data_IF_646638748214
#
_entry.id   IF_646638748214
#
_cell.length_a   1.000
_cell.length_b   1.000
_cell.length_c   1.000
_cell.angle_alpha   90.00
_cell.angle_beta   90.00
_cell.angle_gamma   90.00
#
_symmetry.space_group_name_H-M   'P 1'
#
loop_
_entity.id
_entity.type
_entity.pdbx_description
1 polymer ?
#
# COMPACT_ATOMS: atom_id res chain seq x y z
N UNK A 1 3.36 -9.31 -39.42
CA UNK A 1 5.00 -8.57 -38.65
C UNK A 1 4.83 -9.23 -36.83
N UNK A 2 5.44 -9.80 -36.20
CA UNK A 2 5.25 -9.96 -34.88
C UNK A 2 6.04 -8.32 -33.90
N UNK A 3 5.10 -8.11 -32.81
CA UNK A 3 5.88 -7.61 -32.27
C UNK A 3 6.72 -8.08 -31.27
N UNK A 4 7.86 -7.38 -31.50
CA UNK A 4 9.03 -8.14 -30.59
C UNK A 4 8.73 -7.44 -28.99
N UNK A 5 8.20 -7.79 -27.93
CA UNK A 5 7.96 -6.99 -26.67
C UNK A 5 9.20 -6.39 -26.29
N UNK A 6 9.75 -5.35 -25.52
CA UNK A 6 11.10 -5.27 -25.37
C UNK A 6 11.15 -6.10 -23.72
N UNK A 7 12.52 -6.61 -24.08
CA UNK A 7 13.17 -7.29 -22.39
C UNK A 7 13.33 -6.28 -21.67
N UNK A 8 12.86 -6.09 -20.44
CA UNK A 8 13.28 -5.09 -19.45
C UNK A 8 13.43 -5.63 -17.94
N UNK A 9 14.95 -5.77 -18.12
CA UNK A 9 15.48 -6.37 -16.34
C UNK A 9 15.29 -5.05 -15.71
N UNK A 10 15.18 -5.56 -14.45
CA UNK A 10 14.97 -4.46 -12.94
C UNK A 10 15.45 -5.49 -11.88
N UNK A 11 16.49 -4.49 -11.85
CA UNK A 11 17.45 -4.54 -10.52
C UNK A 11 17.15 -3.99 -9.16
N UNK A 12 16.46 -4.95 -8.34
CA UNK A 12 15.84 -4.75 -6.97
C UNK A 12 17.15 -5.03 -5.86
N UNK A 13 16.99 -4.38 -4.86
CA UNK A 13 17.92 -4.74 -3.61
C UNK A 13 17.36 -6.12 -3.15
N UNK A 14 18.42 -6.87 -3.38
CA UNK A 14 19.11 -8.12 -2.25
C UNK A 14 18.57 -7.66 -0.66
N UNK A 15 17.14 -8.58 -0.30
CA UNK A 15 17.65 -9.13 0.88
C UNK A 15 18.89 -9.12 1.81
N UNK A 16 18.35 -9.06 3.12
CA UNK A 16 19.82 -9.33 3.96
C UNK A 16 20.70 -10.73 3.97
N UNK A 17 20.00 -11.63 3.47
CA UNK A 17 20.31 -12.89 2.84
C UNK A 17 21.09 -12.99 1.64
N UNK A 18 20.73 -11.80 0.78
CA UNK A 18 21.55 -11.76 -0.56
C UNK A 18 20.97 -12.09 -1.60
N UNK A 19 19.70 -13.19 -1.57
CA UNK A 19 19.25 -13.92 -2.71
C UNK A 19 17.43 -13.56 -2.52
N UNK A 20 17.12 -12.89 -1.59
CA UNK A 20 15.34 -12.76 -1.49
C UNK A 20 15.51 -11.18 -1.96
N UNK A 21 14.34 -10.91 -2.21
CA UNK A 21 13.44 -9.19 -2.48
C UNK A 21 14.24 -8.89 -1.38
N UNK A 22 14.80 -7.72 -1.45
CA UNK A 22 15.08 -6.70 0.01
C UNK A 22 13.94 -5.93 0.00
N UNK A 23 13.88 -5.52 1.34
CA UNK A 23 12.90 -4.06 1.65
C UNK A 23 13.51 -2.81 1.11
N UNK A 24 12.57 -2.04 0.33
CA UNK A 24 12.89 -0.88 -0.71
C UNK A 24 11.46 -0.71 -0.96
N UNK A 25 10.94 0.49 -0.65
CA UNK A 25 9.52 0.76 -0.96
C UNK A 25 9.60 1.09 -2.73
N UNK A 26 11.12 1.93 -2.95
CA UNK A 26 10.82 2.31 -4.56
C UNK A 26 10.76 1.21 -5.22
N UNK A 27 11.63 0.10 -4.65
CA UNK A 27 11.67 -0.89 -5.70
C UNK A 27 10.46 -1.84 -6.03
N UNK A 28 10.24 -1.98 -4.87
CA UNK A 28 8.72 -2.58 -4.72
C UNK A 28 7.55 -2.29 -5.70
N UNK A 29 7.25 -0.35 -5.15
CA UNK A 29 6.35 -0.06 -6.28
C UNK A 29 7.07 0.18 -7.70
N UNK A 30 8.25 0.67 -7.76
CA UNK A 30 9.02 0.24 -9.22
C UNK A 30 8.59 -0.65 -9.78
N UNK A 31 8.75 -1.90 -8.87
CA UNK A 31 8.47 -3.39 -9.84
C UNK A 31 6.57 -3.43 -9.95
N UNK A 32 5.49 -2.85 -9.15
CA UNK A 32 4.41 -2.82 -9.47
C UNK A 32 3.79 -1.58 -10.71
N UNK A 33 4.97 -0.92 -10.72
CA UNK A 33 4.72 0.17 -11.95
C UNK A 33 5.25 0.09 -12.74
N UNK A 34 6.42 -0.99 -13.45
CA UNK A 34 7.15 -1.27 -14.20
C UNK A 34 6.15 -2.70 -14.72
N UNK A 35 5.46 -3.33 -13.87
CA UNK A 35 4.61 -3.88 -14.17
C UNK A 35 3.25 -3.11 -14.90
N UNK A 36 2.89 -1.99 -14.60
CA UNK A 36 1.72 -1.23 -14.65
C UNK A 36 2.18 -0.46 -15.51
N UNK A 37 2.91 0.47 -16.42
CA UNK A 37 3.49 1.64 -16.89
C UNK A 37 4.36 2.90 -16.42
N UNK A 38 5.27 2.69 -15.79
CA UNK A 38 6.48 3.28 -15.63
C UNK A 38 6.05 4.81 -14.95
N UNK A 39 6.74 5.22 -13.72
CA UNK A 39 7.55 6.42 -12.82
C UNK A 39 6.88 6.97 -12.17
N UNK A 40 7.59 7.95 -11.27
CA UNK A 40 8.34 8.43 -9.59
C UNK A 40 7.57 9.21 -8.93
N UNK A 41 7.76 9.05 -7.56
CA UNK A 41 7.42 10.19 -6.58
C UNK A 41 8.40 9.71 -5.25
N UNK A 42 8.16 11.05 -4.44
CA UNK A 42 8.71 10.86 -2.73
C UNK A 42 8.37 10.60 -1.47
N UNK A 43 9.30 10.59 -0.54
CA UNK A 43 8.54 10.25 0.68
C UNK A 43 9.57 11.22 1.70
N UNK A 44 9.27 11.25 2.99
CA UNK A 44 9.68 12.03 4.16
C UNK A 44 9.58 11.38 5.82
N UNK A 45 10.35 11.75 6.66
CA UNK A 45 10.22 10.79 8.63
C UNK A 45 9.81 11.81 8.84
N UNK A 46 9.67 10.97 10.42
CA UNK A 46 8.45 11.65 11.39
C UNK A 46 8.30 10.51 12.61
N UNK A 47 7.90 11.21 14.12
CA UNK A 47 8.22 11.02 15.24
C UNK A 47 6.96 11.44 16.11
N UNK A 48 6.68 10.80 17.40
CA UNK A 48 5.56 10.52 18.43
C UNK A 48 3.86 11.36 18.12
N UNK A 49 3.92 11.97 17.43
CA UNK A 49 2.67 13.16 16.80
C UNK A 49 2.16 12.29 15.42
N UNK A 50 2.99 11.30 14.97
CA UNK A 50 2.85 10.61 14.00
C UNK A 50 2.01 9.52 14.63
N UNK A 51 1.15 8.73 15.25
CA UNK A 51 0.34 7.77 15.69
C UNK A 51 -0.96 8.50 15.73
N UNK A 52 -1.10 10.20 16.47
CA UNK A 52 -2.59 10.95 15.63
C UNK A 52 -2.35 11.29 14.72
N UNK A 53 -1.01 11.36 13.77
CA UNK A 53 -1.14 11.46 12.40
C UNK A 53 -1.21 10.55 11.45
N UNK A 54 -0.98 9.31 12.00
CA UNK A 54 -1.23 8.48 11.02
C UNK A 54 -3.06 7.95 10.85
N UNK A 55 -3.15 8.27 12.48
CA UNK A 55 -4.94 7.37 12.40
C UNK A 55 -5.52 8.81 11.62
N UNK A 56 -5.31 10.22 11.84
CA UNK A 56 -6.11 10.88 11.09
C UNK A 56 -5.54 10.39 9.16
N UNK A 57 -4.69 10.40 8.87
CA UNK A 57 -4.69 9.65 7.64
C UNK A 57 -5.15 8.65 7.33
N UNK A 58 -5.10 7.77 8.49
CA UNK A 58 -5.87 6.41 8.28
C UNK A 58 -7.22 6.71 8.02
N UNK A 59 -8.00 7.39 8.54
CA UNK A 59 -9.56 7.99 8.82
C UNK A 59 -9.73 8.78 7.28
N UNK A 60 -8.51 9.98 6.80
CA UNK A 60 -9.00 10.44 5.58
C UNK A 60 -9.43 9.71 4.64
N UNK A 61 -8.00 8.21 4.62
CA UNK A 61 -7.93 7.11 3.89
C UNK A 61 -9.54 6.67 3.84
N UNK A 62 -10.05 6.19 4.62
CA UNK A 62 -11.09 5.34 5.34
C UNK A 62 -12.25 5.90 4.49
N UNK A 63 -12.43 7.32 4.85
CA UNK A 63 -13.78 8.09 4.67
C UNK A 63 -13.67 7.96 2.87
N UNK A 64 -12.49 8.14 2.20
CA UNK A 64 -12.43 7.87 0.66
C UNK A 64 -12.99 6.82 0.26
N UNK A 65 -12.24 5.30 1.00
CA UNK A 65 -12.57 4.35 0.52
C UNK A 65 -13.91 3.98 0.59
N UNK A 66 -14.78 4.79 1.64
CA UNK A 66 -16.32 4.34 1.92
C UNK A 66 -17.20 5.36 1.23
N UNK A 67 -16.65 6.75 0.96
CA UNK A 67 -17.56 6.97 0.10
C UNK A 67 -17.76 6.68 -1.68
N UNK A 68 -18.89 6.64 -2.28
CA UNK A 68 -19.08 6.17 -2.84
C UNK A 68 -18.18 7.24 -4.31
N UNK A 69 -18.17 6.39 -5.42
CA UNK A 69 -17.73 6.87 -6.36
C UNK A 69 -19.03 7.30 -7.05
N UNK A 70 -18.75 8.34 -8.43
CA UNK A 70 -19.59 8.76 -9.21
C UNK A 70 -20.49 8.06 -9.83
N UNK A 71 -19.98 6.89 -10.14
CA UNK A 71 -20.06 6.04 -11.18
C UNK A 71 -20.81 4.51 -10.34
N UNK A 72 -20.74 4.96 -9.06
CA UNK A 72 -21.68 4.04 -8.04
C UNK A 72 -22.86 4.75 -7.30
N UNK A 73 -23.25 5.76 -8.07
CA UNK A 73 -24.29 6.88 -7.86
C UNK A 73 -25.71 7.02 -8.97
N UNK A 74 -26.89 6.32 -8.29
CA UNK A 74 -27.29 6.30 -9.37
C UNK A 74 -28.68 7.56 -9.17
N UNK A 75 -28.10 8.77 -9.93
CA UNK A 75 -28.46 10.24 -9.57
C UNK A 75 -30.29 10.18 -10.08
N UNK A 76 -30.97 9.13 -10.02
CA UNK A 76 -32.63 8.94 -10.43
C UNK A 76 -32.61 8.41 -9.01
N UNK A 77 -32.26 7.15 -8.41
CA UNK A 77 -32.73 6.97 -6.60
C UNK A 77 -33.08 8.22 -5.84
N UNK A 78 -34.06 7.57 -4.89
CA UNK A 78 -34.47 8.61 -3.77
C UNK A 78 -33.68 8.53 -3.13
N UNK A 79 -32.61 6.95 -3.05
CA UNK A 79 -32.26 6.01 -1.86
C UNK A 79 -30.67 6.83 -1.65
N UNK A 80 -30.56 6.78 0.15
CA UNK A 80 -29.24 7.18 0.46
C UNK A 80 -28.06 6.76 -0.39
N UNK A 81 -27.49 7.37 -0.78
CA UNK A 81 -25.97 6.72 -1.35
C UNK A 81 -25.31 5.86 -0.50
N UNK A 82 -25.01 4.53 -0.98
CA UNK A 82 -24.69 3.48 -0.12
C UNK A 82 -23.54 3.67 0.50
N UNK A 83 -22.72 2.49 1.10
CA UNK A 83 -21.44 2.89 1.58
C UNK A 83 -20.63 2.18 -0.25
N UNK A 84 -20.14 2.91 -0.31
CA UNK A 84 -19.40 2.24 -1.31
C UNK A 84 -18.05 0.75 -0.90
N UNK A 85 -18.41 0.04 -2.46
CA UNK A 85 -17.90 -1.99 -2.34
C UNK A 85 -16.91 -1.67 -3.02
N UNK A 86 -16.29 -0.45 -3.56
CA UNK A 86 -15.15 -0.96 -4.28
C UNK A 86 -14.10 -1.51 -3.67
N UNK A 87 -13.31 -2.60 -4.33
CA UNK A 87 -12.02 -3.14 -3.82
C UNK A 87 -10.65 -2.54 -3.44
N UNK A 88 -10.65 -1.35 -4.25
CA UNK A 88 -9.20 -0.68 -4.62
C UNK A 88 -9.38 0.75 -4.55
N UNK A 89 -8.51 1.47 -4.73
CA UNK A 89 -8.59 3.15 -4.95
C UNK A 89 -9.69 3.26 -5.54
N UNK A 90 -9.64 3.11 -7.26
CA UNK A 90 -10.12 3.57 -7.70
C UNK A 90 -11.48 2.35 -8.98
N UNK A 91 -12.31 2.35 -7.91
CA UNK A 91 -13.01 0.99 -8.61
C UNK A 91 -12.39 -0.79 -7.79
N UNK A 92 -12.87 -1.62 -9.10
CA UNK A 92 -12.28 -2.98 -8.83
C UNK A 92 -11.03 -3.48 -9.48
N UNK A 93 -10.20 -2.81 -9.92
CA UNK A 93 -8.93 -3.09 -10.39
C UNK A 93 -8.31 -2.48 -9.82
N UNK A 94 -6.69 -2.81 -9.73
CA UNK A 94 -5.48 -2.65 -9.32
C UNK A 94 -5.35 -1.59 -10.34
N UNK A 95 -4.99 -0.04 -10.27
CA UNK A 95 -4.41 1.18 -10.45
C UNK A 95 -2.96 1.32 -9.93
N UNK A 96 -2.45 2.87 -10.86
CA UNK A 96 -1.09 3.04 -10.54
C UNK A 96 -0.93 3.88 -8.95
N UNK A 97 -2.53 4.52 -8.47
CA UNK A 97 -2.68 4.88 -7.04
C UNK A 97 -2.26 3.46 -6.70
N UNK A 98 -3.01 2.58 -6.60
CA UNK A 98 -2.67 1.27 -5.72
C UNK A 98 -1.17 0.94 -5.56
N UNK A 99 -0.66 1.29 -6.58
CA UNK A 99 1.04 0.37 -6.78
C UNK A 99 2.10 1.69 -5.79
N UNK A 100 1.10 2.82 -5.63
CA UNK A 100 2.04 3.71 -4.23
C UNK A 100 1.39 3.76 -3.54
N UNK A 101 0.13 3.45 -3.18
CA UNK A 101 0.07 3.63 -1.54
C UNK A 101 0.00 2.26 -0.95
N UNK A 102 0.05 1.06 -1.61
CA UNK A 102 -0.30 -0.02 -0.90
C UNK A 102 1.08 -0.39 -0.52
N UNK A 103 2.61 -0.06 -0.79
CA UNK A 103 3.56 -0.88 -0.61
C UNK A 103 4.23 0.06 0.96
N UNK A 104 3.67 1.53 0.36
CA UNK A 104 4.07 2.17 1.74
C UNK A 104 3.26 1.79 3.22
N UNK A 105 1.86 1.49 2.58
CA UNK A 105 0.83 1.10 3.77
C UNK A 105 1.00 0.08 4.77
N UNK A 106 1.82 -0.95 3.37
CA UNK A 106 2.30 -2.34 4.64
C UNK A 106 3.92 -2.32 5.27
N UNK A 107 4.65 -1.55 4.50
CA UNK A 107 5.51 -1.23 5.13
C UNK A 107 5.30 -0.48 7.10
N UNK A 108 4.32 0.75 6.57
CA UNK A 108 3.59 1.19 7.96
C UNK A 108 3.09 0.28 8.88
N UNK A 109 2.18 -1.01 8.26
CA UNK A 109 1.60 -1.44 8.85
C UNK A 109 2.64 -2.63 9.82
N UNK A 110 3.43 -3.46 8.99
CA UNK A 110 4.60 -4.14 9.75
C UNK A 110 5.70 -3.11 10.91
N UNK A 111 5.69 -2.32 10.01
CA UNK A 111 7.28 -1.54 11.44
C UNK A 111 6.16 -0.86 12.64
N UNK A 112 4.79 0.23 12.50
CA UNK A 112 4.29 0.09 13.45
C UNK A 112 3.87 -1.30 14.76
N UNK A 113 3.23 -2.25 14.35
CA UNK A 113 2.87 -3.13 14.53
C UNK A 113 4.15 -4.06 15.36
N UNK A 114 5.30 -4.36 14.83
CA UNK A 114 6.58 -4.55 15.78
C UNK A 114 6.98 -3.95 16.45
N UNK A 115 7.75 -2.76 16.73
CA UNK A 115 7.86 -1.44 17.09
C UNK A 115 7.29 -0.60 18.25
N UNK A 116 6.13 -0.81 17.65
CA UNK A 116 4.98 0.14 18.42
C UNK A 116 4.15 -0.43 19.14
N UNK A 117 3.81 -1.64 18.50
CA UNK A 117 2.45 -2.51 19.03
C UNK A 117 0.99 -1.85 18.33
N UNK A 118 1.08 -0.87 17.34
CA UNK A 118 -0.09 -0.26 16.57
C UNK A 118 -0.20 -1.31 15.82
N UNK A 119 -1.70 -1.29 15.71
CA UNK A 119 -2.50 -2.14 14.97
C UNK A 119 -3.82 -0.99 14.16
N UNK A 120 -4.24 -1.04 13.16
CA UNK A 120 -5.19 -0.62 12.00
C UNK A 120 -6.13 -0.73 12.92
N UNK A 121 -6.76 0.57 13.49
CA UNK A 121 -8.39 -0.14 14.40
C UNK A 121 -9.07 -0.56 13.60
N UNK A 122 -10.13 -1.19 14.10
CA UNK A 122 -11.43 -1.99 13.34
C UNK A 122 -12.49 -1.52 12.92
N UNK A 123 -12.33 -0.20 13.06
CA UNK A 123 -12.94 0.86 12.82
C UNK A 123 -12.92 1.45 11.39
N UNK A 124 -12.04 1.29 10.86
CA UNK A 124 -11.13 1.22 9.63
C UNK A 124 -11.80 0.81 8.34
N UNK A 125 -13.14 0.09 8.20
CA UNK A 125 -13.50 -0.70 7.13
C UNK A 125 -13.49 -0.84 6.08
N UNK A 126 -12.85 0.18 5.40
CA UNK A 126 -12.76 0.66 3.98
C UNK A 126 -11.60 0.10 4.09
N UNK A 127 -10.39 0.94 5.01
CA UNK A 127 -9.37 0.64 4.62
C UNK A 127 -8.47 -1.12 4.95
N UNK A 128 -9.59 -1.56 6.13
CA UNK A 128 -9.51 -3.43 6.05
C UNK A 128 -9.59 -3.94 4.89
N UNK A 129 -11.01 -3.57 4.20
CA UNK A 129 -11.21 -4.12 3.41
C UNK A 129 -10.18 -3.90 1.87
N UNK A 130 -9.66 -3.06 1.98
CA UNK A 130 -8.49 -2.49 1.34
C UNK A 130 -8.05 -3.45 0.86
N UNK A 131 -7.06 -3.10 1.92
CA UNK A 131 -5.71 -4.28 2.29
C UNK A 131 -6.08 -6.08 2.24
N UNK A 132 -7.48 -6.02 2.42
CA UNK A 132 -7.65 -7.59 2.65
C UNK A 132 -7.70 -7.94 1.29
N UNK A 133 -8.33 -7.03 -0.02
CA UNK A 133 -8.07 -7.13 -1.06
C UNK A 133 -6.95 -7.43 -1.92
N UNK A 134 -5.57 -6.71 -1.51
CA UNK A 134 -4.41 -6.44 -2.02
C UNK A 134 -3.82 -7.26 -0.98
N UNK A 135 -3.42 -8.16 -0.40
CA UNK A 135 -3.23 -9.38 0.23
C UNK A 135 -3.63 -10.77 -1.05
N UNK A 136 -4.80 -10.54 -1.09
CA UNK A 136 -5.55 -11.68 -1.84
C UNK A 136 -4.84 -11.43 -3.54
N UNK A 137 -4.20 -10.25 -3.69
CA UNK A 137 -3.60 -10.20 -5.48
C UNK A 137 -2.35 -10.37 -5.42
N UNK A 138 -2.16 -11.55 -6.03
CA UNK A 138 -0.54 -12.32 -6.46
C UNK A 138 -0.35 -11.11 -6.85
N UNK A 139 -0.19 -9.73 -7.86
CA UNK A 139 0.34 -8.89 -8.23
C UNK A 139 1.55 -8.16 -6.57
N UNK A 140 0.35 -8.07 -5.65
CA UNK A 140 0.81 -7.51 -4.43
C UNK A 140 1.86 -8.68 -3.55
N UNK A 141 0.93 -9.40 -2.99
CA UNK A 141 1.76 -10.74 -2.42
C UNK A 141 3.03 -11.01 -2.94
N UNK A 142 2.99 -11.73 -4.33
CA UNK A 142 4.52 -11.82 -4.78
C UNK A 142 5.54 -10.81 -4.57
N UNK A 143 4.70 -9.73 -4.69
CA UNK A 143 6.15 -8.35 -4.84
C UNK A 143 6.37 -7.64 -3.33
N UNK A 144 5.71 -8.26 -2.20
CA UNK A 144 6.69 -8.01 -0.68
C UNK A 144 7.29 -8.19 -0.28
N UNK A 145 8.26 -7.98 0.31
CA UNK A 145 9.06 -8.51 0.73
C UNK A 145 8.66 -9.20 1.96
N UNK A 146 9.27 -10.19 2.61
CA UNK A 146 9.29 -11.03 4.15
C UNK A 146 9.26 -9.67 5.45
N UNK A 147 7.85 -10.24 6.16
CA UNK A 147 8.05 -8.94 7.26
C UNK A 147 9.42 -8.90 8.11
N UNK A 148 9.76 -10.29 8.56
CA UNK A 148 11.26 -9.91 8.62
C UNK A 148 12.44 -9.00 8.40
N UNK A 149 12.45 -8.45 7.20
CA UNK A 149 13.31 -8.03 5.77
C UNK A 149 12.95 -6.53 5.95
N UNK A 150 11.64 -5.90 6.40
CA UNK A 150 10.78 -4.81 6.43
C UNK A 150 11.62 -4.30 8.08
N UNK A 151 11.24 -5.37 8.89
CA UNK A 151 11.67 -5.29 10.24
C UNK A 151 13.45 -4.82 10.16
N UNK A 152 14.03 -5.61 10.34
CA UNK A 152 15.34 -5.10 9.44
C UNK A 152 15.71 -4.02 9.29
N UNK A 153 15.44 -3.62 8.17
CA UNK A 153 15.47 -2.59 7.37
C UNK A 153 15.39 -1.17 8.26
N UNK A 154 14.23 -1.44 8.97
CA UNK A 154 14.18 -0.19 9.57
C UNK A 154 14.33 -0.46 11.50
N UNK A 155 15.19 -1.57 12.08
CA UNK A 155 15.73 -1.67 13.26
C UNK A 155 15.93 -0.67 13.78
N UNK A 156 17.30 0.18 13.35
CA UNK A 156 18.31 1.47 13.75
C UNK A 156 17.43 2.55 13.41
N UNK A 157 16.47 2.76 12.71
CA UNK A 157 15.33 4.01 12.94
C UNK A 157 14.43 3.96 13.96
N UNK A 158 13.87 2.92 14.03
CA UNK A 158 12.76 2.39 15.31
C UNK A 158 13.14 2.31 16.24
N UNK A 159 14.59 2.00 16.70
CA UNK A 159 15.35 2.05 17.98
C UNK A 159 15.70 3.32 18.55
N UNK A 160 15.84 4.49 17.53
CA UNK A 160 17.00 5.52 17.65
C UNK A 160 15.36 6.63 18.21
N UNK A 161 14.26 5.89 17.82
CA UNK A 161 13.09 7.17 17.85
C UNK A 161 12.17 6.71 19.29
N UNK A 162 12.81 5.60 20.18
CA UNK A 162 12.40 5.56 21.96
C UNK A 162 12.83 6.70 22.55
#
# INVERSE_FOLDING_TARGET
>A
MAEEQPQVELFVKAGSDGAKIGNCPFSQRLFMVLWLKGVTFNVTTVDTKLEKGLLKALKVLDNYLTSPLPEEVDETSAEDEGVSQRKFLDGNELTLADCNLLPKLHIVQVVCKKYRGFTIPEVFRGVHRYLSNAYAREEFASTCPDDEEIELAYEQVAKALK
#
